data_IF_114650176678
#
_entry.id   IF_114650176678
#
_cell.length_a   1.000
_cell.length_b   1.000
_cell.length_c   1.000
_cell.angle_alpha   90.00
_cell.angle_beta   90.00
_cell.angle_gamma   90.00
#
_symmetry.space_group_name_H-M   'P 1'
#
loop_
_entity.id
_entity.type
_entity.pdbx_description
1 polymer ?
#
# COMPACT_ATOMS: atom_id res chain seq x y z
N UNK A 1 0.40 28.21 -7.75
CA UNK A 1 -0.76 27.42 -6.99
C UNK A 1 -2.26 27.87 -6.67
N UNK A 2 -2.65 28.71 -6.86
CA UNK A 2 -3.69 29.04 -5.91
C UNK A 2 -4.87 29.37 -7.03
N UNK A 3 -4.61 28.81 -8.31
CA UNK A 3 -5.67 28.29 -9.89
C UNK A 3 -5.51 27.22 -9.77
N UNK A 4 -5.19 26.19 -9.08
CA UNK A 4 -5.04 24.28 -8.91
C UNK A 4 -6.28 24.14 -7.85
N UNK A 5 -7.18 23.53 -8.43
CA UNK A 5 -8.05 22.83 -7.39
C UNK A 5 -7.48 21.39 -6.66
N UNK A 6 -6.97 21.53 -5.56
CA UNK A 6 -6.69 20.07 -4.78
C UNK A 6 -7.83 19.41 -4.68
N UNK A 7 -8.96 19.82 -4.23
CA UNK A 7 -9.87 19.04 -3.91
C UNK A 7 -10.93 18.70 -5.26
N UNK A 8 -10.59 18.46 -5.94
CA UNK A 8 -11.31 18.61 -7.24
C UNK A 8 -12.11 17.12 -7.33
N UNK A 9 -13.27 16.69 -7.18
CA UNK A 9 -13.99 15.34 -7.41
C UNK A 9 -14.89 15.54 -8.80
N UNK A 10 -15.07 16.73 -9.66
CA UNK A 10 -15.85 16.61 -11.06
C UNK A 10 -14.83 16.44 -11.77
N UNK A 11 -15.46 15.92 -13.02
CA UNK A 11 -14.48 16.03 -14.49
C UNK A 11 -14.48 17.62 -14.75
N UNK A 12 -15.25 18.37 -14.56
CA UNK A 12 -15.19 19.99 -15.20
C UNK A 12 -13.77 20.46 -14.09
N UNK A 13 -14.33 20.00 -12.77
CA UNK A 13 -12.91 20.85 -11.81
C UNK A 13 -11.51 20.31 -12.46
N UNK A 14 -11.43 18.59 -13.48
CA UNK A 14 -9.93 18.24 -13.45
C UNK A 14 -9.63 19.52 -15.10
N UNK A 15 -10.66 19.50 -15.69
CA UNK A 15 -10.43 19.92 -16.93
C UNK A 15 -9.87 21.30 -16.50
N UNK A 16 -10.48 22.19 -16.06
CA UNK A 16 -9.63 23.48 -15.55
C UNK A 16 -7.79 23.37 -14.93
N UNK A 17 -7.70 22.62 -14.63
CA UNK A 17 -6.68 22.04 -14.38
C UNK A 17 -5.70 21.38 -14.75
N UNK A 18 -6.17 20.69 -15.99
CA UNK A 18 -5.28 20.39 -17.15
C UNK A 18 -5.13 21.42 -18.10
N UNK A 19 -6.03 22.47 -18.20
CA UNK A 19 -5.84 23.77 -18.64
C UNK A 19 -4.76 24.18 -18.37
N UNK A 20 -4.72 24.45 -16.85
CA UNK A 20 -3.02 24.93 -16.31
C UNK A 20 -2.06 24.35 -16.54
N UNK A 21 -2.25 23.16 -16.64
CA UNK A 21 -1.31 21.77 -16.81
C UNK A 21 -0.88 22.44 -18.51
N UNK A 22 -1.38 22.00 -18.96
CA UNK A 22 -0.99 22.42 -20.42
C UNK A 22 -0.40 24.17 -20.88
N UNK A 23 -0.94 25.03 -20.11
CA UNK A 23 -0.49 25.83 -20.41
C UNK A 23 1.18 26.50 -19.32
N UNK A 24 1.34 25.52 -19.04
CA UNK A 24 2.73 24.89 -18.29
C UNK A 24 3.75 24.65 -19.29
N UNK A 25 3.24 23.65 -20.06
CA UNK A 25 3.98 22.98 -21.44
C UNK A 25 4.49 23.46 -22.22
N UNK A 26 3.53 24.33 -22.42
CA UNK A 26 3.71 25.52 -23.35
C UNK A 26 4.79 26.67 -22.94
N UNK A 27 4.36 27.04 -21.75
CA UNK A 27 5.46 28.04 -21.75
C UNK A 27 6.69 27.05 -21.36
N UNK A 28 7.13 26.37 -21.41
CA UNK A 28 8.48 25.58 -21.01
C UNK A 28 8.91 24.29 -22.51
N UNK A 29 8.00 25.03 -23.37
CA UNK A 29 8.49 24.37 -24.93
C UNK A 29 8.25 22.95 -24.44
N UNK A 30 7.51 22.51 -23.69
CA UNK A 30 7.45 20.55 -23.53
C UNK A 30 6.41 20.21 -24.54
N UNK A 31 7.28 19.58 -25.88
CA UNK A 31 6.85 19.07 -26.96
C UNK A 31 5.37 17.75 -27.16
N UNK A 32 5.50 17.23 -25.81
CA UNK A 32 4.84 15.95 -25.30
C UNK A 32 3.11 16.66 -25.42
N UNK A 33 2.25 16.10 -25.81
CA UNK A 33 0.96 15.98 -26.22
C UNK A 33 0.34 15.59 -24.72
N UNK A 34 -0.70 15.80 -24.01
CA UNK A 34 -1.22 15.90 -23.18
C UNK A 34 -2.44 14.90 -23.46
N UNK A 35 -3.06 13.84 -23.46
CA UNK A 35 -4.01 13.54 -23.64
C UNK A 35 -5.47 13.74 -22.42
N UNK A 36 -5.67 14.49 -22.12
CA UNK A 36 -6.79 15.19 -21.66
C UNK A 36 -8.07 14.39 -21.17
N UNK A 37 -8.44 14.05 -22.75
CA UNK A 37 -9.98 13.22 -22.72
C UNK A 37 -9.66 12.07 -22.22
N UNK A 38 -8.23 11.12 -22.07
CA UNK A 38 -8.23 10.05 -21.45
C UNK A 38 -7.79 10.04 -19.96
N UNK A 39 -6.97 11.25 -19.64
CA UNK A 39 -6.77 11.46 -18.01
C UNK A 39 -8.26 11.80 -17.16
N UNK A 40 -8.89 12.53 -17.99
CA UNK A 40 -9.95 13.26 -17.10
C UNK A 40 -10.57 11.68 -16.72
N UNK A 41 -10.91 11.01 -17.47
CA UNK A 41 -11.47 9.54 -17.03
C UNK A 41 -11.59 8.71 -15.90
N UNK A 42 -10.02 9.20 -15.46
CA UNK A 42 -9.88 8.49 -14.29
C UNK A 42 -9.19 6.87 -14.64
N UNK A 43 -8.77 6.39 -15.82
CA UNK A 43 -8.76 5.01 -16.70
C UNK A 43 -7.11 4.72 -15.95
N UNK A 44 -6.91 3.64 -15.11
CA UNK A 44 -5.71 3.47 -14.63
C UNK A 44 -4.68 3.30 -15.60
N UNK A 45 -4.86 2.93 -16.93
CA UNK A 45 -4.42 2.34 -17.92
C UNK A 45 -3.10 4.06 -18.71
N UNK A 46 -4.18 4.87 -18.71
CA UNK A 46 -3.85 6.18 -19.35
C UNK A 46 -3.05 7.05 -18.19
N UNK A 47 -3.52 6.97 -17.18
CA UNK A 47 -3.02 7.92 -15.75
C UNK A 47 -1.72 7.44 -15.73
N UNK A 48 -1.57 5.72 -15.78
CA UNK A 48 0.02 5.27 -15.28
C UNK A 48 1.21 5.35 -16.03
N UNK A 49 0.81 5.61 -17.35
CA UNK A 49 1.85 6.02 -19.01
C UNK A 49 1.97 7.66 -18.88
N UNK A 50 1.27 8.20 -18.20
CA UNK A 50 1.45 9.62 -18.01
C UNK A 50 2.01 9.97 -16.85
N UNK A 51 2.17 9.36 -15.90
CA UNK A 51 2.50 9.37 -14.54
C UNK A 51 4.68 8.51 -15.11
N UNK A 52 4.35 7.55 -15.66
CA UNK A 52 5.67 7.44 -15.87
C UNK A 52 6.54 7.68 -16.79
N UNK A 53 5.98 8.60 -17.49
CA UNK A 53 6.63 9.55 -18.65
C UNK A 53 6.83 11.00 -17.67
N UNK A 54 6.26 11.12 -16.47
CA UNK A 54 6.58 12.16 -15.57
C UNK A 54 7.48 12.33 -15.05
N UNK A 55 7.54 11.18 -14.60
CA UNK A 55 8.83 10.40 -13.22
C UNK A 55 9.92 10.38 -14.49
N UNK A 56 10.14 9.57 -15.66
CA UNK A 56 11.27 9.99 -16.32
C UNK A 56 11.26 11.53 -16.67
N UNK A 57 10.68 12.74 -16.64
CA UNK A 57 10.97 13.74 -17.46
C UNK A 57 11.52 14.22 -16.12
N UNK A 58 10.87 14.26 -14.47
CA UNK A 58 11.18 14.33 -13.68
C UNK A 58 12.87 14.18 -13.01
N UNK A 59 13.08 12.79 -13.42
CA UNK A 59 14.42 12.27 -13.27
C UNK A 59 15.74 13.14 -13.90
N UNK A 60 15.25 13.20 -15.41
CA UNK A 60 16.05 14.13 -16.25
C UNK A 60 16.55 15.89 -15.99
N UNK A 61 15.46 16.47 -15.38
CA UNK A 61 15.09 17.93 -15.43
C UNK A 61 15.47 18.04 -13.88
N UNK A 62 14.84 17.72 -12.81
CA UNK A 62 15.39 17.74 -11.97
C UNK A 62 16.80 18.54 -10.92
N UNK A 63 17.26 19.77 -11.19
CA UNK A 63 18.31 20.47 -10.46
C UNK A 63 18.87 20.23 -9.52
N UNK A 64 18.06 19.09 -8.66
CA UNK A 64 18.45 18.39 -6.92
C UNK A 64 17.80 19.91 -6.11
N UNK A 65 17.49 19.45 -5.04
CA UNK A 65 17.02 20.62 -3.95
C UNK A 65 15.68 20.67 -3.48
N UNK A 66 15.53 20.73 -1.61
CA UNK A 66 13.88 20.57 -1.11
C UNK A 66 13.01 21.31 -1.88
N UNK A 67 12.00 20.48 -2.28
CA UNK A 67 10.92 21.05 -2.88
C UNK A 67 9.28 20.77 -1.98
N UNK A 68 9.09 21.75 -0.83
CA UNK A 68 7.60 21.73 -0.05
C UNK A 68 6.66 21.64 -0.58
N UNK A 69 6.49 20.25 -0.78
CA UNK A 69 4.54 20.37 -1.04
C UNK A 69 3.48 21.17 -0.55
N UNK A 70 3.65 21.12 0.93
CA UNK A 70 2.75 21.32 1.50
C UNK A 70 2.63 22.89 2.09
N UNK A 71 3.66 23.38 2.04
CA UNK A 71 3.53 25.04 2.36
C UNK A 71 3.03 25.28 0.82
N UNK A 72 3.57 25.24 -0.15
CA UNK A 72 3.02 25.34 -1.24
C UNK A 72 1.45 25.33 -1.83
N UNK A 73 0.84 24.51 -1.59
CA UNK A 73 -0.76 23.88 -1.39
C UNK A 73 -1.41 25.05 -0.29
N UNK A 74 -0.82 25.77 0.54
CA UNK A 74 -0.83 26.19 1.63
C UNK A 74 -1.92 25.32 2.64
N UNK A 75 -1.30 23.90 2.87
CA UNK A 75 -1.54 23.32 3.77
C UNK A 75 -3.14 22.51 3.42
N UNK A 76 -3.52 22.37 2.01
CA UNK A 76 -4.76 21.98 1.57
C UNK A 76 -3.81 20.94 1.34
N UNK A 77 -4.52 19.18 1.78
CA UNK A 77 -4.02 17.99 1.57
C UNK A 77 -4.15 17.30 0.30
N UNK A 78 -3.59 16.31 -0.19
CA UNK A 78 -3.84 16.34 -1.09
C UNK A 78 -5.71 15.42 -0.95
N UNK A 79 -6.29 16.37 -1.58
CA UNK A 79 -7.93 15.70 -1.72
C UNK A 79 -7.49 13.63 -1.75
N UNK A 80 -8.58 13.35 -0.25
CA UNK A 80 -9.15 11.80 -0.79
C UNK A 80 -9.43 11.68 -1.97
N UNK A 81 -8.33 10.52 -2.29
CA UNK A 81 -8.52 9.72 -3.72
C UNK A 81 -10.39 8.96 -3.00
N UNK A 82 -11.12 9.41 -3.77
CA UNK A 82 -12.29 7.98 -3.57
C UNK A 82 -12.06 6.73 -3.54
N UNK A 83 -12.40 6.61 -2.71
CA UNK A 83 -11.75 5.05 -2.21
C UNK A 83 -10.87 4.78 -1.67
N UNK A 84 -9.91 5.42 -1.00
CA UNK A 84 -8.56 4.50 -0.52
C UNK A 84 -9.39 5.01 1.14
N UNK A 85 -9.12 3.73 2.02
CA UNK A 85 -9.53 3.87 3.41
C UNK A 85 -7.78 4.71 4.07
N UNK A 86 -8.72 5.60 5.12
CA UNK A 86 -7.59 6.63 5.59
C UNK A 86 -6.24 5.80 6.49
N UNK A 87 -5.33 5.62 5.85
CA UNK A 87 -3.87 5.01 6.57
C UNK A 87 -3.00 6.29 6.72
N UNK A 88 -2.50 5.88 7.66
CA UNK A 88 -2.20 6.85 9.17
C UNK A 88 -1.18 7.82 8.57
N UNK A 89 -1.12 9.56 8.76
CA UNK A 89 0.40 9.94 9.17
C UNK A 89 1.35 9.45 9.78
N UNK A 90 2.65 9.11 8.60
CA UNK A 90 4.12 9.29 9.32
C UNK A 90 4.63 10.48 8.99
N UNK A 91 4.61 11.54 9.73
CA UNK A 91 5.58 12.27 9.59
C UNK A 91 7.04 11.45 10.36
N UNK A 92 8.48 11.97 9.49
CA UNK A 92 9.44 11.51 9.42
C UNK A 92 10.59 12.68 9.19
N UNK A 93 11.49 12.40 9.89
CA UNK A 93 12.57 13.80 9.74
C UNK A 93 13.67 14.13 9.03
N UNK A 94 13.73 15.18 8.77
CA UNK A 94 15.47 16.02 8.06
C UNK A 94 16.38 15.40 7.83
N UNK A 95 17.30 15.34 6.92
CA UNK A 95 18.52 15.64 6.91
C UNK A 95 19.26 16.57 6.01
N UNK A 96 20.01 17.22 7.11
CA UNK A 96 21.04 18.63 5.71
C UNK A 96 21.87 17.62 5.28
N UNK A 97 22.31 18.62 4.17
CA UNK A 97 23.83 18.57 3.32
C UNK A 97 24.61 17.52 3.20
N UNK A 98 25.25 17.69 2.04
CA UNK A 98 26.38 18.75 1.56
C UNK A 98 26.75 18.46 0.11
N UNK A 99 27.31 19.39 -0.48
CA UNK A 99 27.63 20.18 -1.28
C UNK A 99 29.02 19.66 -1.83
N UNK A 100 29.55 19.27 -3.25
CA UNK A 100 30.72 19.76 -4.00
C UNK A 100 31.28 18.57 -4.86
N UNK A 101 32.53 19.13 -6.12
CA UNK A 101 31.99 20.08 -7.25
C UNK A 101 32.45 18.87 -8.14
N UNK A 102 32.10 19.57 -9.51
CA UNK A 102 32.96 19.60 -10.75
C UNK A 102 33.91 18.61 -11.40
N UNK A 103 34.14 18.80 -12.94
CA UNK A 103 33.58 19.08 -14.24
C UNK A 103 33.45 18.24 -15.77
N UNK A 104 32.99 19.04 -16.27
CA UNK A 104 33.26 18.82 -17.81
C UNK A 104 34.00 17.57 -18.93
N UNK A 105 32.90 16.99 -19.81
CA UNK A 105 33.42 16.99 -21.02
C UNK A 105 32.63 15.45 -21.85
N UNK A 106 32.20 15.89 -23.01
CA UNK A 106 31.77 14.92 -23.98
C UNK A 106 31.57 13.48 -23.99
N UNK A 107 30.62 13.49 -24.86
CA UNK A 107 30.32 12.31 -25.81
C UNK A 107 31.86 11.15 -25.72
N UNK A 108 31.38 9.45 -26.04
CA UNK A 108 30.52 8.91 -26.75
C UNK A 108 30.34 7.43 -26.25
N UNK A 109 29.18 7.08 -26.29
CA UNK A 109 28.47 5.55 -26.42
C UNK A 109 29.92 4.66 -26.46
N UNK A 110 29.59 3.86 -24.98
CA UNK A 110 30.31 2.31 -25.51
C UNK A 110 29.42 1.40 -24.40
N UNK A 111 29.01 0.48 -24.51
CA UNK A 111 28.04 -0.72 -23.80
C UNK A 111 29.50 -0.99 -22.84
N UNK A 112 29.38 -1.15 -21.73
CA UNK A 112 30.05 -1.77 -20.54
C UNK A 112 28.87 -1.87 -19.25
N UNK A 113 28.76 -3.04 -19.07
CA UNK A 113 28.13 -3.69 -17.79
C UNK A 113 28.86 -3.24 -16.51
N UNK A 114 27.96 -1.76 -15.96
CA UNK A 114 28.76 -1.78 -14.85
C UNK A 114 27.67 -1.31 -13.70
N UNK A 115 27.00 -2.75 -12.80
CA UNK A 115 27.42 -2.30 -11.46
C UNK A 115 26.98 -0.96 -10.75
N UNK A 116 26.29 -0.66 -9.93
CA UNK A 116 26.27 -0.26 -8.68
C UNK A 116 25.95 0.95 -8.21
N UNK A 117 24.51 1.45 -9.30
CA UNK A 117 23.94 2.59 -8.97
C UNK A 117 22.01 2.05 -8.62
N UNK A 118 22.28 1.87 -6.88
CA UNK A 118 21.27 1.97 -6.40
C UNK A 118 20.02 2.96 -6.75
N UNK A 119 19.39 2.72 -7.49
CA UNK A 119 18.18 4.03 -7.98
C UNK A 119 17.28 3.89 -7.26
N UNK A 120 16.42 5.16 -6.70
CA UNK A 120 14.99 5.41 -5.92
C UNK A 120 14.65 3.48 -6.16
N UNK A 121 14.32 3.47 -7.45
CA UNK A 121 13.45 1.85 -7.66
C UNK A 121 14.17 0.74 -7.54
N UNK A 122 15.07 1.02 -7.16
CA UNK A 122 15.93 -0.49 -6.41
C UNK A 122 15.79 0.12 -4.76
N UNK A 123 15.65 0.96 -4.21
CA UNK A 123 15.26 1.13 -2.65
C UNK A 123 14.03 0.77 -2.52
N UNK A 124 13.08 0.87 -3.01
CA UNK A 124 11.81 0.66 -3.42
C UNK A 124 11.35 -1.14 -3.45
N UNK A 125 12.46 -1.38 -4.36
CA UNK A 125 12.18 -3.12 -4.57
C UNK A 125 12.97 -3.68 -3.21
N UNK A 126 13.76 -3.36 -2.59
CA UNK A 126 14.37 -3.72 -1.15
C UNK A 126 13.57 -3.56 -0.13
N UNK A 127 12.97 -2.35 -0.41
CA UNK A 127 12.04 -2.55 0.97
C UNK A 127 10.93 -3.60 0.83
N UNK A 128 9.94 -3.33 -0.54
CA UNK A 128 8.97 -4.68 -0.77
C UNK A 128 9.77 -6.18 -0.26
N UNK A 129 11.12 -6.30 -0.59
CA UNK A 129 11.54 -7.60 -0.49
C UNK A 129 11.46 -8.13 1.08
N UNK A 130 11.81 -6.86 2.06
CA UNK A 130 11.87 -7.02 3.08
C UNK A 130 10.52 -6.88 3.83
N UNK A 131 9.72 -6.66 3.19
CA UNK A 131 8.01 -6.71 3.73
C UNK A 131 7.75 -7.83 3.18
N UNK A 132 7.77 -8.70 2.19
CA UNK A 132 7.49 -9.55 1.78
C UNK A 132 7.92 -10.67 2.79
N UNK A 133 9.35 -10.91 3.34
CA UNK A 133 9.60 -11.89 4.13
C UNK A 133 9.26 -11.67 5.54
N UNK A 134 9.17 -10.48 6.21
CA UNK A 134 8.23 -9.90 7.04
C UNK A 134 6.93 -10.57 7.12
N UNK A 135 5.86 -10.44 6.17
CA UNK A 135 4.58 -11.14 5.72
C UNK A 135 4.61 -12.40 6.00
N UNK A 136 5.83 -13.05 5.03
CA UNK A 136 5.93 -14.66 5.57
C UNK A 136 6.24 -15.40 6.57
N UNK A 137 7.01 -13.94 7.40
CA UNK A 137 7.49 -14.94 8.45
C UNK A 137 6.10 -14.84 9.73
N UNK A 138 4.72 -13.80 9.16
CA UNK A 138 4.33 -13.21 10.32
C UNK A 138 2.95 -14.44 9.70
N UNK A 139 3.15 -15.02 8.35
CA UNK A 139 1.98 -16.06 8.21
C UNK A 139 2.36 -17.59 8.62
N UNK A 140 3.72 -17.82 8.76
CA UNK A 140 4.19 -18.77 9.09
C UNK A 140 3.99 -18.93 11.11
N UNK A 141 4.27 -17.27 11.50
CA UNK A 141 4.10 -17.33 12.94
C UNK A 141 1.77 -17.90 13.25
N UNK A 142 1.25 -17.34 12.43
CA UNK A 142 -0.21 -16.95 12.57
C UNK A 142 -0.72 -18.86 12.15
N UNK A 143 0.20 -19.21 11.40
CA UNK A 143 -0.59 -21.08 11.14
C UNK A 143 0.41 -21.77 11.97
N UNK A 144 1.43 -21.33 12.81
CA UNK A 144 2.05 -21.96 13.67
C UNK A 144 0.86 -21.88 15.22
N UNK A 145 0.46 -20.28 15.44
CA UNK A 145 -0.37 -20.82 16.65
C UNK A 145 -1.73 -21.00 16.39
N UNK A 146 -2.14 -21.09 14.78
CA UNK A 146 -3.50 -21.23 14.66
C UNK A 146 -3.40 -22.98 14.59
N UNK A 147 -2.40 -23.66 14.35
CA UNK A 147 -2.48 -25.35 14.86
C UNK A 147 -2.58 -25.62 16.28
N UNK A 148 -1.86 -24.92 16.62
CA UNK A 148 -1.50 -24.85 18.27
C UNK A 148 -3.04 -24.86 19.26
N UNK A 149 -3.74 -23.82 18.39
CA UNK A 149 -5.45 -23.88 19.29
C UNK A 149 -6.13 -24.72 18.76
N UNK A 150 -5.83 -25.50 17.25
CA UNK A 150 -6.75 -26.83 16.59
C UNK A 150 -6.51 -27.61 17.08
N UNK A 151 -5.08 -28.22 18.08
CA UNK A 151 -4.76 -29.32 18.85
C UNK A 151 -5.70 -29.70 19.67
N UNK A 152 -5.64 -28.18 20.16
CA UNK A 152 -6.22 -28.06 21.65
C UNK A 152 -7.74 -28.18 21.72
N UNK A 153 -8.37 -27.34 20.63
CA UNK A 153 -9.43 -27.94 20.29
C UNK A 153 -9.88 -28.73 19.95
N UNK A 154 -9.16 -30.12 19.31
CA UNK A 154 -9.22 -31.13 19.33
C UNK A 154 -9.81 -32.00 20.27
N UNK A 155 -8.39 -32.04 21.49
CA UNK A 155 -7.96 -32.56 22.13
C UNK A 155 -9.12 -32.74 23.86
N UNK A 156 -9.77 -30.94 23.33
CA UNK A 156 -11.39 -30.75 24.22
C UNK A 156 -12.64 -31.59 23.73
N UNK A 157 -12.63 -31.65 22.27
CA UNK A 157 -13.96 -32.03 21.92
C UNK A 157 -13.45 -33.66 22.34
N UNK A 158 -12.60 -34.27 21.89
CA UNK A 158 -12.34 -35.56 22.43
C UNK A 158 -12.84 -36.27 23.98
N UNK A 159 -12.57 -35.38 24.60
CA UNK A 159 -12.42 -35.27 25.78
C UNK A 159 -14.11 -35.38 26.41
N UNK A 160 -14.72 -34.29 25.71
CA UNK A 160 -16.23 -34.36 25.64
C UNK A 160 -16.60 -35.64 25.20
N UNK A 161 -16.58 -35.80 24.31
CA UNK A 161 -16.99 -37.00 23.07
C UNK A 161 -16.96 -38.42 23.93
N UNK A 162 -15.68 -38.43 24.95
CA UNK A 162 -15.64 -39.51 25.98
C UNK A 162 -16.36 -39.47 26.86
N UNK A 163 -16.54 -38.63 27.87
CA UNK A 163 -17.56 -38.21 28.81
C UNK A 163 -18.46 -37.09 28.87
N UNK A 164 -19.55 -37.13 27.94
CA UNK A 164 -20.57 -36.27 28.31
C UNK A 164 -20.96 -35.74 29.22
N UNK A 165 -20.68 -35.93 30.48
CA UNK A 165 -21.39 -35.16 31.35
C UNK A 165 -20.16 -33.98 31.52
N UNK A 166 -18.81 -33.78 30.77
CA UNK A 166 -18.25 -32.97 31.34
C UNK A 166 -18.75 -31.32 30.49
N UNK A 167 -20.26 -31.59 29.66
CA UNK A 167 -20.67 -30.67 29.06
C UNK A 167 -21.44 -29.71 30.29
N UNK A 168 -22.07 -30.74 31.00
CA UNK A 168 -23.32 -29.91 32.11
C UNK A 168 -22.54 -28.88 32.86
N UNK A 169 -21.42 -29.38 33.24
CA UNK A 169 -20.27 -28.51 33.93
C UNK A 169 -19.85 -27.41 33.97
N UNK A 170 -20.29 -26.47 33.67
CA UNK A 170 -19.93 -24.76 33.04
C UNK A 170 -19.05 -24.57 33.92
N UNK A 171 -18.83 -24.50 34.78
CA UNK A 171 -17.65 -24.50 36.05
C UNK A 171 -16.06 -24.77 35.14
N UNK A 172 -16.30 -25.90 34.95
CA UNK A 172 -15.06 -27.29 34.43
C UNK A 172 -13.56 -25.75 33.80
N UNK A 173 -12.96 -26.47 33.44
CA UNK A 173 -11.68 -26.00 32.81
C UNK A 173 -11.60 -25.76 31.46
N UNK A 174 -12.06 -27.03 30.84
CA UNK A 174 -12.64 -27.48 29.75
C UNK A 174 -13.37 -26.69 28.41
N UNK A 175 -15.00 -26.08 29.82
CA UNK A 175 -15.42 -25.22 29.43
C UNK A 175 -14.98 -23.59 28.87
N UNK A 176 -14.04 -23.08 30.31
CA UNK A 176 -13.27 -22.04 30.40
C UNK A 176 -12.66 -21.74 29.06
N UNK A 177 -11.81 -22.59 28.78
CA UNK A 177 -10.66 -22.96 27.57
C UNK A 177 -11.60 -23.10 26.07
N UNK A 178 -12.98 -23.42 25.78
CA UNK A 178 -13.50 -23.56 25.15
C UNK A 178 -13.91 -22.07 25.06
N UNK A 179 -14.60 -21.36 25.83
CA UNK A 179 -14.94 -19.87 25.76
C UNK A 179 -13.88 -18.85 25.71
N UNK A 180 -12.68 -18.81 26.09
CA UNK A 180 -11.95 -18.37 25.06
C UNK A 180 -11.08 -18.53 23.39
N UNK A 181 -11.38 -20.30 23.57
CA UNK A 181 -11.10 -20.23 21.83
C UNK A 181 -12.34 -19.56 20.57
N UNK A 182 -13.20 -19.61 21.22
CA UNK A 182 -14.61 -19.30 20.53
C UNK A 182 -14.91 -17.85 20.93
N UNK A 183 -14.26 -17.07 21.84
CA UNK A 183 -14.41 -15.73 22.00
C UNK A 183 -13.90 -14.84 21.02
N UNK A 184 -14.87 -14.30 19.76
CA UNK A 184 -14.53 -13.15 18.97
C UNK A 184 -14.31 -11.56 19.59
N UNK A 185 -13.69 -11.09 19.12
CA UNK A 185 -13.52 -9.54 18.95
C UNK A 185 -14.03 -8.53 18.26
N UNK A 186 -15.00 -7.32 18.69
CA UNK A 186 -15.62 -6.78 18.22
C UNK A 186 -15.17 -5.97 16.89
N UNK A 187 -15.58 -6.88 15.32
CA UNK A 187 -14.61 -6.41 14.19
C UNK A 187 -13.91 -7.41 13.53
N UNK A 188 -13.81 -8.79 14.07
CA UNK A 188 -13.09 -9.74 13.58
C UNK A 188 -14.16 -11.02 12.79
N UNK A 189 -14.69 -9.97 11.45
CA UNK A 189 -15.26 -11.06 10.65
C UNK A 189 -14.34 -12.49 10.27
N UNK A 190 -14.72 -13.47 10.74
CA UNK A 190 -14.77 -14.72 9.70
C UNK A 190 -14.43 -14.71 8.42
N UNK A 191 -13.58 -14.83 7.18
CA UNK A 191 -13.94 -14.98 5.91
C UNK A 191 -14.80 -15.99 5.97
N UNK A 192 -15.58 -16.02 4.78
CA UNK A 192 -16.57 -16.81 4.89
C UNK A 192 -16.26 -18.60 4.24
N UNK A 193 -15.17 -18.60 3.62
CA UNK A 193 -14.61 -19.54 3.36
C UNK A 193 -14.41 -20.57 4.32
N UNK A 194 -14.04 -20.40 5.32
CA UNK A 194 -13.75 -20.83 6.98
C UNK A 194 -15.49 -21.50 7.62
N UNK A 195 -16.27 -20.51 7.98
CA UNK A 195 -17.21 -20.94 7.48
C UNK A 195 -18.07 -22.23 6.78
N UNK A 196 -17.08 -22.26 5.80
CA UNK A 196 -18.10 -23.11 4.75
C UNK A 196 -17.34 -24.77 4.87
N UNK A 197 -15.68 -24.42 5.20
CA UNK A 197 -14.94 -25.66 5.95
C UNK A 197 -15.64 -26.15 6.93
N UNK A 198 -15.93 -24.86 8.06
CA UNK A 198 -16.99 -25.87 9.21
C UNK A 198 -18.22 -26.40 9.11
N UNK A 199 -19.04 -26.18 8.13
CA UNK A 199 -20.01 -26.44 7.58
C UNK A 199 -20.13 -27.52 7.01
N UNK A 200 -18.90 -27.42 6.04
CA UNK A 200 -18.32 -29.03 4.99
C UNK A 200 -18.25 -30.27 6.12
N UNK A 201 -17.90 -30.24 7.30
CA UNK A 201 -17.36 -31.06 8.13
C UNK A 201 -18.30 -31.54 8.42
N UNK A 202 -19.59 -31.15 9.25
CA UNK A 202 -20.67 -31.25 9.75
C UNK A 202 -21.81 -31.94 8.95
N UNK A 203 -22.04 -31.83 7.32
CA UNK A 203 -22.89 -32.92 6.70
C UNK A 203 -22.46 -34.40 6.54
N UNK A 204 -21.36 -34.78 6.83
CA UNK A 204 -20.85 -36.09 6.86
C UNK A 204 -21.37 -37.12 7.83
N UNK A 205 -22.52 -37.02 8.29
CA UNK A 205 -22.57 -38.65 9.01
C UNK A 205 -24.37 -38.71 8.76
#
# INVERSE_FOLDING_TARGET
MGRVKFNANTEYAYLENFKILSNVFRKHAIERPIPVEQLVKCKMQDNLEFLQWSKRYWDQYYPGGDYDALSRRKGVGAGAAPNLPPGGSVRGPGVTATRRPAASAAAPRTSSRQAGSVGPSAILQQKNAELMETVQGLERERDFYFSKLRDIELLIQQAMEADPSLEEDEGSLLKQIQTILYSTEEGFEIPQEAEAEAAGEEETF
#
